data_IF_136496062682
#
_entry.id   IF_136496062682
#
_cell.length_a   1.000
_cell.length_b   1.000
_cell.length_c   1.000
_cell.angle_alpha   90.00
_cell.angle_beta   90.00
_cell.angle_gamma   90.00
#
_symmetry.space_group_name_H-M   'P 1'
#
loop_
_entity.id
_entity.type
_entity.pdbx_description
1 polymer ?
#
# COMPACT_ATOMS: atom_id res chain seq x y z
N UNK A 1 11.45 18.17 -13.55
CA UNK A 1 10.53 17.68 -13.02
C UNK A 1 9.79 16.30 -13.45
N UNK A 2 10.72 15.10 -13.54
CA UNK A 2 10.13 14.04 -14.24
C UNK A 2 8.99 13.55 -12.97
N UNK A 3 7.77 12.89 -13.93
CA UNK A 3 6.86 12.59 -13.09
C UNK A 3 7.48 11.13 -12.05
N UNK A 4 7.17 11.46 -10.99
CA UNK A 4 7.77 10.56 -10.03
C UNK A 4 6.98 8.81 -10.21
N UNK A 5 5.66 9.02 -11.02
CA UNK A 5 4.80 7.79 -11.50
C UNK A 5 5.80 7.00 -12.63
N UNK A 6 6.51 8.05 -13.85
CA UNK A 6 6.81 7.40 -15.07
C UNK A 6 8.00 6.47 -14.92
N UNK A 7 9.28 6.68 -13.77
CA UNK A 7 10.49 5.91 -13.80
C UNK A 7 10.66 5.36 -12.80
N UNK A 8 9.23 5.35 -12.27
CA UNK A 8 8.79 5.00 -10.74
C UNK A 8 8.33 3.18 -11.33
N UNK A 9 7.42 3.39 -11.85
CA UNK A 9 6.53 2.19 -13.13
C UNK A 9 7.80 1.45 -13.64
N UNK A 10 8.46 1.95 -14.40
CA UNK A 10 9.28 1.33 -15.16
C UNK A 10 10.16 0.33 -14.67
N UNK A 11 10.74 0.74 -13.29
CA UNK A 11 11.60 0.06 -12.58
C UNK A 11 11.42 -1.11 -12.03
N UNK A 12 9.74 -0.99 -12.08
CA UNK A 12 9.43 -1.90 -10.74
C UNK A 12 8.68 -2.81 -11.73
N UNK A 13 8.68 -2.52 -13.06
CA UNK A 13 8.25 -3.99 -14.53
C UNK A 13 9.14 -4.85 -14.18
N UNK A 14 10.40 -4.34 -13.88
CA UNK A 14 11.71 -5.14 -14.43
C UNK A 14 12.10 -6.07 -12.99
N UNK A 15 11.67 -6.06 -12.35
CA UNK A 15 11.46 -6.54 -10.69
C UNK A 15 10.41 -6.88 -10.26
N UNK A 16 9.40 -7.32 -10.84
CA UNK A 16 8.21 -7.90 -10.50
C UNK A 16 7.42 -8.72 -11.84
N UNK A 17 6.65 -9.69 -11.47
CA UNK A 17 5.38 -10.55 -12.59
C UNK A 17 4.50 -9.44 -12.95
N UNK A 18 4.23 -8.25 -12.72
CA UNK A 18 3.20 -7.32 -12.54
C UNK A 18 3.01 -7.03 -14.48
N UNK A 19 1.81 -6.83 -14.63
CA UNK A 19 1.71 -6.19 -16.03
C UNK A 19 0.85 -4.82 -15.62
N UNK A 20 0.52 -4.52 -14.82
CA UNK A 20 -0.38 -3.55 -14.11
C UNK A 20 0.26 -2.94 -13.04
N UNK A 21 0.56 -2.13 -12.76
CA UNK A 21 0.38 -0.94 -11.87
C UNK A 21 -0.44 0.01 -11.68
N UNK A 22 -0.89 0.53 -10.16
CA UNK A 22 -1.56 1.32 -9.53
C UNK A 22 -0.69 1.69 -8.29
N UNK A 23 -0.94 2.97 -8.50
CA UNK A 23 -0.86 4.26 -7.73
C UNK A 23 -1.55 4.75 -7.26
N UNK A 24 -2.14 5.49 -5.72
CA UNK A 24 -3.02 6.35 -5.55
C UNK A 24 -2.48 6.54 -3.86
N UNK A 25 -3.18 8.25 -4.02
CA UNK A 25 -3.30 8.88 -2.82
C UNK A 25 -4.30 8.47 -1.42
N UNK A 26 -4.36 7.50 -1.25
CA UNK A 26 -5.57 6.47 -0.61
C UNK A 26 -5.09 6.80 0.90
N UNK A 27 -6.68 8.30 1.61
CA UNK A 27 -6.44 8.57 2.45
C UNK A 27 -6.39 8.13 3.45
N UNK A 28 -6.72 6.98 3.98
CA UNK A 28 -6.97 6.05 5.40
C UNK A 28 -6.05 5.09 5.18
N UNK A 29 -5.48 5.10 4.29
CA UNK A 29 -3.68 4.03 3.59
C UNK A 29 -2.81 4.98 4.28
N UNK A 30 -3.02 6.76 4.15
CA UNK A 30 -1.73 7.39 4.30
C UNK A 30 -1.76 7.93 6.16
N UNK A 31 -3.07 7.45 6.27
CA UNK A 31 -3.45 8.13 8.14
C UNK A 31 -3.02 6.48 8.77
N UNK A 32 -3.43 5.77 8.05
CA UNK A 32 -3.03 4.34 8.86
C UNK A 32 -1.27 4.38 9.00
N UNK A 33 -0.59 4.59 7.71
CA UNK A 33 0.69 4.56 8.06
C UNK A 33 1.61 5.32 9.13
N UNK A 34 0.68 6.33 9.82
CA UNK A 34 1.19 7.46 10.61
C UNK A 34 1.01 6.44 12.07
N UNK A 35 -0.22 5.66 12.36
CA UNK A 35 -0.66 5.14 13.36
C UNK A 35 -0.35 3.82 13.98
N UNK A 36 -0.23 3.06 12.96
CA UNK A 36 0.52 1.77 12.56
C UNK A 36 1.68 1.66 13.61
N UNK A 37 2.26 0.45 14.57
CA UNK A 37 2.74 1.32 15.34
C UNK A 37 4.33 -0.44 14.77
N UNK A 38 3.68 -0.80 13.51
CA UNK A 38 4.70 -2.55 12.67
C UNK A 38 4.92 -1.73 11.77
N UNK A 39 5.73 -2.44 10.75
CA UNK A 39 6.34 -2.06 9.82
C UNK A 39 5.26 -2.59 8.80
N UNK A 40 3.59 -3.03 8.82
CA UNK A 40 3.22 -4.01 8.04
C UNK A 40 1.73 -3.58 9.17
N UNK A 41 0.92 -3.93 8.24
CA UNK A 41 -0.88 -3.43 8.71
C UNK A 41 -1.74 -4.83 7.95
N UNK A 42 -2.10 -5.00 9.57
CA UNK A 42 -2.99 -6.23 9.48
C UNK A 42 -4.51 -5.91 9.22
N UNK A 43 -4.95 -6.40 8.38
CA UNK A 43 -6.51 -6.41 7.96
C UNK A 43 -7.93 -6.38 9.30
N UNK A 44 -8.45 -6.09 9.98
CA UNK A 44 -9.13 -6.42 10.69
C UNK A 44 -10.58 -7.15 9.98
N UNK A 45 -10.92 -6.37 8.79
CA UNK A 45 -12.33 -7.04 8.30
C UNK A 45 -12.23 -8.29 7.31
N UNK A 46 -13.14 -8.95 6.91
CA UNK A 46 -12.82 -10.38 6.56
C UNK A 46 -12.35 -10.37 5.06
N UNK A 47 -12.45 -9.49 4.41
CA UNK A 47 -12.50 -9.52 3.23
C UNK A 47 -10.83 -9.01 3.33
N UNK A 48 -10.18 -8.09 3.72
CA UNK A 48 -9.07 -7.63 4.37
C UNK A 48 -8.00 -8.78 4.57
N UNK A 49 -8.35 -9.42 5.39
CA UNK A 49 -7.42 -10.49 5.91
C UNK A 49 -7.62 -11.71 5.26
N UNK A 50 -8.29 -12.28 4.11
CA UNK A 50 -8.58 -13.62 3.18
C UNK A 50 -7.76 -12.69 1.76
N UNK A 51 -8.00 -11.50 1.80
CA UNK A 51 -7.29 -11.44 0.44
C UNK A 51 -5.72 -10.78 0.10
N UNK A 52 -5.45 -9.87 1.23
CA UNK A 52 -3.93 -9.03 1.68
C UNK A 52 -3.49 -9.78 2.24
N UNK A 53 -4.10 -10.63 3.31
CA UNK A 53 -3.14 -10.91 4.88
C UNK A 53 -2.45 -10.17 5.63
N UNK A 54 -1.55 -9.50 4.85
CA UNK A 54 -0.37 -8.12 5.56
C UNK A 54 0.19 -7.34 4.18
N UNK A 55 -0.61 -6.37 4.94
CA UNK A 55 0.44 -5.26 4.04
C UNK A 55 1.23 -4.26 4.07
N UNK A 56 2.50 -4.75 3.60
CA UNK A 56 3.86 -3.69 4.25
C UNK A 56 3.78 -1.96 4.55
N UNK A 57 4.14 -1.98 4.94
CA UNK A 57 4.66 -0.28 4.65
C UNK A 57 6.26 0.12 4.68
N UNK A 58 6.16 1.02 3.67
CA UNK A 58 7.24 0.54 3.39
C UNK A 58 7.89 2.39 3.40
N UNK A 59 9.14 2.85 3.70
CA UNK A 59 10.06 3.79 4.20
C UNK A 59 10.75 4.49 2.53
N UNK A 60 10.97 5.88 2.52
CA UNK A 60 12.15 6.11 1.59
C UNK A 60 11.54 7.71 1.31
N UNK A 61 12.72 8.50 1.13
CA UNK A 61 12.81 9.48 0.33
C UNK A 61 11.58 10.02 -0.90
N UNK A 62 10.74 10.47 -1.05
CA UNK A 62 9.49 10.25 -2.59
C UNK A 62 10.71 10.69 -3.49
N UNK A 63 10.40 9.76 -4.83
CA UNK A 63 11.26 9.95 -5.84
C UNK A 63 12.49 9.44 -5.74
N UNK A 64 13.16 8.63 -4.34
CA UNK A 64 14.33 7.91 -4.69
C UNK A 64 14.48 6.39 -5.00
N UNK A 65 15.63 6.31 -5.67
CA UNK A 65 15.91 4.85 -5.63
C UNK A 65 16.16 3.56 -4.59
N UNK A 66 15.64 3.84 -3.40
CA UNK A 66 15.45 3.29 -2.31
C UNK A 66 14.70 3.07 -2.57
N UNK A 67 13.19 4.41 -2.15
CA UNK A 67 11.91 3.87 -1.95
C UNK A 67 11.62 2.88 -3.34
N UNK A 68 11.85 2.88 -4.27
CA UNK A 68 12.05 2.29 -5.14
C UNK A 68 11.98 0.96 -5.05
N UNK A 69 13.38 0.44 -5.06
CA UNK A 69 13.81 -0.55 -4.18
C UNK A 69 12.93 -1.35 -3.41
N UNK A 70 12.54 -0.89 -2.23
CA UNK A 70 12.20 -1.22 -0.78
C UNK A 70 10.43 -1.61 -1.51
N UNK A 71 9.89 -0.53 -2.22
CA UNK A 71 8.46 -0.96 -2.43
C UNK A 71 8.12 -1.75 -3.61
N UNK A 72 9.62 -2.25 -4.81
CA UNK A 72 9.26 -3.60 -5.15
C UNK A 72 9.89 -4.87 -4.84
N UNK A 73 10.09 -4.82 -3.64
CA UNK A 73 11.16 -6.23 -3.14
C UNK A 73 9.34 -5.93 -2.11
N UNK A 74 8.79 -5.33 -1.52
CA UNK A 74 7.78 -5.81 -0.87
C UNK A 74 6.66 -6.11 -1.64
N UNK A 75 6.48 -5.72 -3.28
CA UNK A 75 5.54 -6.05 -4.00
C UNK A 75 5.73 -7.36 -4.88
N UNK A 76 6.89 -8.37 -4.44
CA UNK A 76 7.09 -9.55 -4.97
C UNK A 76 6.16 -10.37 -4.23
N UNK A 77 6.34 -10.02 -2.72
CA UNK A 77 5.04 -11.15 -1.98
C UNK A 77 3.83 -10.45 -1.26
N UNK A 78 3.77 -9.30 -1.78
CA UNK A 78 2.43 -8.68 -1.37
C UNK A 78 1.73 -8.41 -2.45
N UNK A 79 0.42 -8.30 -2.57
CA UNK A 79 -0.14 -7.85 -3.63
C UNK A 79 -0.41 -6.09 -3.90
N UNK A 80 0.03 -5.49 -2.82
CA UNK A 80 -0.27 -3.73 -2.79
C UNK A 80 0.95 -3.47 -1.63
N UNK A 81 1.54 -2.34 -1.61
CA UNK A 81 1.81 -1.71 -0.15
C UNK A 81 1.32 -0.43 0.36
N UNK A 82 1.94 0.09 1.20
CA UNK A 82 1.82 1.18 1.61
C UNK A 82 2.95 1.86 1.83
N UNK A 83 3.25 3.18 1.20
CA UNK A 83 3.90 3.80 1.04
C UNK A 83 3.75 5.18 2.40
N UNK A 84 4.60 5.09 3.25
CA UNK A 84 4.46 6.02 4.58
C UNK A 84 4.40 7.02 3.87
N UNK A 85 3.17 8.19 4.78
CA UNK A 85 3.02 9.26 4.37
C UNK A 85 2.68 9.68 2.79
N UNK A 86 2.61 8.73 2.44
CA UNK A 86 2.24 8.76 0.37
C UNK A 86 0.84 8.14 -0.02
N UNK A 87 1.18 6.85 0.17
CA UNK A 87 -0.29 6.47 -0.07
C UNK A 87 0.05 4.59 -0.74
N UNK A 88 -0.53 4.51 -1.75
CA UNK A 88 -0.43 2.84 -2.07
C UNK A 88 0.08 2.79 -3.26
N UNK A 89 0.89 1.22 -3.49
CA UNK A 89 0.88 0.97 -5.07
C UNK A 89 0.23 -0.54 -4.54
N UNK A 90 -0.42 -1.06 -5.86
CA UNK A 90 -0.32 -2.54 -5.97
C UNK A 90 -0.40 -2.88 -7.76
N UNK A 91 0.47 -4.43 -7.43
CA UNK A 91 0.38 -4.90 -8.90
C UNK A 91 -0.60 -5.90 -9.04
N UNK A 92 -1.03 -6.42 -10.57
CA UNK A 92 -1.80 -6.85 -11.24
C UNK A 92 -1.00 -7.70 -12.35
N UNK A 93 -2.51 -8.73 -13.00
CA UNK A 93 -1.59 -9.07 -14.16
C UNK A 93 -2.92 -8.04 -15.26
N UNK A 94 -3.81 -7.48 -14.72
CA UNK A 94 -4.61 -6.43 -15.18
C UNK A 94 -4.83 -5.68 -14.25
N UNK A 95 -5.37 -4.52 -14.53
CA UNK A 95 -5.21 -2.94 -14.27
C UNK A 95 -6.93 -3.16 -13.24
N UNK A 96 -7.40 -4.01 -13.87
CA UNK A 96 -8.59 -4.39 -12.62
C UNK A 96 -7.99 -5.21 -11.25
N UNK A 97 -7.04 -5.97 -11.54
CA UNK A 97 -6.60 -6.87 -9.93
C UNK A 97 -5.98 -5.77 -9.18
N UNK A 98 -4.56 -4.67 -10.15
CA UNK A 98 -4.35 -3.99 -9.06
C UNK A 98 -5.66 -2.92 -8.63
N UNK A 99 -6.42 -2.81 -9.22
CA UNK A 99 -7.05 -1.60 -8.90
C UNK A 99 -8.08 -1.60 -7.41
N UNK A 100 -8.48 -3.14 -7.38
CA UNK A 100 -9.37 -3.84 -6.61
C UNK A 100 -7.92 -3.99 -5.57
N UNK A 101 -7.02 -4.38 -5.21
CA UNK A 101 -6.17 -4.33 -4.29
C UNK A 101 -6.01 -3.18 -3.56
N UNK A 102 -5.75 -1.66 -4.59
CA UNK A 102 -5.85 -0.35 -3.83
C UNK A 102 -6.46 -0.32 -3.21
N UNK A 103 -7.95 -0.38 -3.93
CA UNK A 103 -9.64 -0.06 -3.05
C UNK A 103 -9.75 -1.02 -1.63
N UNK A 104 -9.44 -2.20 -1.52
CA UNK A 104 -9.42 -3.19 -0.67
C UNK A 104 -8.10 -2.24 0.72
N UNK A 105 -7.12 -2.29 0.19
CA UNK A 105 -6.14 -1.40 1.05
C UNK A 105 -6.57 -0.05 1.93
N UNK A 106 -7.53 0.68 1.13
CA UNK A 106 -8.02 1.67 1.39
C UNK A 106 -9.27 1.14 1.99
N UNK A 107 -10.26 0.45 2.04
CA UNK A 107 -11.27 -0.21 2.81
C UNK A 107 -10.98 -0.52 4.06
N UNK A 108 -9.67 -1.71 3.87
CA UNK A 108 -9.21 -2.15 5.14
C UNK A 108 -8.72 -1.14 6.50
N UNK A 109 -7.94 -0.12 5.87
CA UNK A 109 -7.41 1.00 6.49
C UNK A 109 -8.28 1.73 7.47
N UNK A 110 -9.47 2.02 6.26
CA UNK A 110 -10.67 2.93 7.04
C UNK A 110 -11.13 2.05 7.92
N UNK A 111 -11.62 1.04 7.72
CA UNK A 111 -12.37 0.13 8.65
C UNK A 111 -11.64 -0.06 10.45
N UNK A 112 -10.29 -0.18 10.14
CA UNK A 112 -9.13 -0.34 11.45
C UNK A 112 -9.25 1.23 12.20
N UNK A 113 -9.12 2.29 10.91
CA UNK A 113 -9.06 3.53 11.68
C UNK A 113 -10.49 3.61 12.37
N UNK A 114 -11.63 3.58 12.10
CA UNK A 114 -12.48 3.49 13.07
C UNK A 114 -13.06 2.91 14.44
N UNK A 115 -12.43 1.97 14.19
CA UNK A 115 -12.46 0.68 15.48
C UNK A 115 -11.28 1.52 16.33
N UNK A 116 -10.02 2.17 15.64
CA UNK A 116 -9.10 2.48 16.91
C UNK A 116 -9.57 3.46 17.46
N UNK A 117 -10.15 4.63 16.55
CA UNK A 117 -10.84 5.78 16.82
C UNK A 117 -11.74 5.35 18.45
N UNK A 118 -12.15 4.73 17.99
CA UNK A 118 -14.03 4.20 18.94
C UNK A 118 -13.17 3.57 20.53
N UNK A 119 -11.95 2.87 20.18
CA UNK A 119 -11.37 2.74 21.35
C UNK A 119 -10.65 3.52 22.13
N UNK A 120 -9.84 4.54 21.36
CA UNK A 120 -9.43 5.61 22.11
C UNK A 120 -10.48 6.64 22.58
N UNK A 121 -11.76 6.91 22.43
CA UNK A 121 -12.89 7.25 23.45
C UNK A 121 -13.16 6.67 24.64
N UNK A 122 -13.17 5.63 24.79
CA UNK A 122 -13.54 4.65 25.60
C UNK A 122 -12.54 4.50 26.76
N UNK A 123 -11.73 5.20 26.67
CA UNK A 123 -10.29 5.36 28.08
C UNK A 123 -10.42 6.70 28.42
#
# INVERSE_FOLDING_TARGET
>A
MTDVAGDFTLRKYKNTSALAIIHAHAPYAVIQSFIEKTESLKPIDSEGQYFLHEIPIVRGGVGTPELSQNTATALREHRGVIVYSHGTFATGKILEEAFVTTTQIEHSCKIKYFVELQQQKTV
#
